data_IF_659970619500
#
_entry.id   IF_659970619500
#
_cell.length_a   1.000
_cell.length_b   1.000
_cell.length_c   1.000
_cell.angle_alpha   90.00
_cell.angle_beta   90.00
_cell.angle_gamma   90.00
#
_symmetry.space_group_name_H-M   'P 1'
#
loop_
_entity.id
_entity.type
_entity.pdbx_description
1 polymer ?
#
# COMPACT_ATOMS: atom_id res chain seq x y z
N UNK A 1 19.55 -12.80 3.36
CA UNK A 1 20.65 -11.93 3.06
C UNK A 1 19.59 -10.78 1.99
N UNK A 2 19.18 -10.03 2.19
CA UNK A 2 18.54 -9.23 1.54
C UNK A 2 19.36 -8.86 -0.20
N UNK A 3 19.34 -9.54 -1.38
CA UNK A 3 20.22 -9.01 -2.83
C UNK A 3 20.35 -7.18 -2.76
N UNK A 4 21.78 -7.19 -2.90
CA UNK A 4 22.33 -5.67 -3.14
C UNK A 4 20.85 -4.90 -4.12
N UNK A 5 20.00 -5.25 -5.05
CA UNK A 5 19.17 -4.87 -6.27
C UNK A 5 17.87 -4.32 -4.61
N UNK A 6 18.06 -5.25 -3.65
CA UNK A 6 16.56 -4.59 -2.62
C UNK A 6 16.64 -3.96 -1.73
N UNK A 7 18.25 -4.24 -1.53
CA UNK A 7 18.97 -2.54 -0.78
C UNK A 7 18.67 -1.17 -1.14
N UNK A 8 18.80 -0.89 -2.30
CA UNK A 8 18.83 -0.08 -3.30
C UNK A 8 17.79 0.31 -3.88
N UNK A 9 16.76 -0.67 -3.86
CA UNK A 9 14.92 -0.13 -3.98
C UNK A 9 14.86 0.40 -2.28
N UNK A 10 14.91 -0.09 -1.25
CA UNK A 10 14.63 0.32 -0.28
C UNK A 10 14.60 1.22 0.01
N UNK A 11 16.05 1.76 -0.24
CA UNK A 11 17.16 3.18 0.16
C UNK A 11 16.22 3.94 -1.13
N UNK A 12 16.24 3.46 -1.92
CA UNK A 12 15.18 4.46 -3.42
C UNK A 12 13.62 5.07 -2.44
N UNK A 13 13.07 3.94 -2.21
CA UNK A 13 11.67 4.41 -1.62
C UNK A 13 12.10 5.15 -0.59
N UNK A 14 13.08 5.13 0.18
CA UNK A 14 12.55 5.39 1.57
C UNK A 14 12.96 7.47 0.96
N UNK A 15 14.24 7.54 0.35
CA UNK A 15 14.38 9.02 -0.33
C UNK A 15 13.59 9.68 -0.63
N UNK A 16 12.64 9.26 -1.45
CA UNK A 16 11.61 9.49 -2.37
C UNK A 16 10.31 9.69 -1.30
N UNK A 17 9.99 9.18 -0.73
CA UNK A 17 8.79 8.75 0.41
C UNK A 17 9.09 9.40 1.69
N UNK A 18 10.34 9.61 2.28
CA UNK A 18 10.25 10.24 3.54
C UNK A 18 10.07 11.83 4.27
N UNK A 19 10.31 12.34 2.48
CA UNK A 19 9.69 13.99 2.81
C UNK A 19 9.04 14.14 3.90
N UNK A 20 8.78 15.23 4.75
CA UNK A 20 7.53 15.56 6.01
C UNK A 20 6.48 15.92 5.18
N UNK A 21 6.37 15.78 3.57
CA UNK A 21 4.99 16.01 3.25
C UNK A 21 4.03 14.84 3.33
N UNK A 22 2.88 14.80 4.58
CA UNK A 22 2.07 13.82 4.45
C UNK A 22 1.78 12.64 3.44
N UNK A 23 1.58 13.66 2.63
CA UNK A 23 1.14 13.18 1.30
C UNK A 23 2.24 12.21 0.61
N UNK A 24 1.96 11.43 -0.76
CA UNK A 24 2.71 10.67 -1.70
C UNK A 24 3.06 11.77 -2.73
N UNK A 25 3.99 12.18 -2.66
CA UNK A 25 4.55 13.07 -4.05
C UNK A 25 4.12 12.85 -5.21
N UNK A 26 3.35 14.00 -6.08
CA UNK A 26 2.27 13.32 -7.18
C UNK A 26 3.08 12.31 -8.23
N UNK A 27 4.51 12.39 -8.15
CA UNK A 27 5.65 11.81 -9.49
C UNK A 27 5.57 10.31 -9.12
N UNK A 28 5.96 10.05 -8.01
CA UNK A 28 6.62 8.33 -7.77
C UNK A 28 6.04 7.23 -8.51
N UNK A 29 4.60 7.55 -8.80
CA UNK A 29 3.48 6.43 -9.26
C UNK A 29 4.27 5.71 -11.03
N UNK A 30 4.90 6.84 -11.50
CA UNK A 30 5.74 6.84 -12.61
C UNK A 30 6.88 6.10 -12.60
N UNK A 31 7.30 5.78 -11.76
CA UNK A 31 8.57 5.20 -11.27
C UNK A 31 7.89 3.63 -11.53
N UNK A 32 6.74 3.45 -10.66
CA UNK A 32 6.47 2.19 -10.45
C UNK A 32 5.87 1.61 -11.59
N UNK A 33 7.20 0.69 -12.03
CA UNK A 33 7.02 -0.45 -12.87
C UNK A 33 6.41 -1.70 -12.37
N UNK A 34 6.54 -2.38 -13.26
CA UNK A 34 6.17 -4.22 -12.73
C UNK A 34 7.84 -4.55 -12.46
N UNK A 35 8.47 -4.29 -12.42
CA UNK A 35 10.21 -4.78 -12.41
C UNK A 35 10.15 -4.02 -11.07
N UNK A 36 10.07 -3.20 -10.65
CA UNK A 36 10.41 -2.16 -9.43
C UNK A 36 9.25 -2.74 -8.25
N UNK A 37 7.56 -3.00 -8.66
CA UNK A 37 7.19 -3.80 -7.74
C UNK A 37 7.32 -5.01 -7.10
N UNK A 38 7.76 -5.61 -7.73
CA UNK A 38 9.05 -7.22 -7.47
C UNK A 38 9.66 -6.71 -6.81
N UNK A 39 10.73 -5.93 -7.11
CA UNK A 39 11.85 -6.13 -5.85
C UNK A 39 11.01 -5.29 -4.61
N UNK A 40 10.09 -4.29 -4.73
CA UNK A 40 9.71 -4.03 -3.38
C UNK A 40 8.97 -4.74 -2.74
N UNK A 41 8.26 -6.20 -3.47
CA UNK A 41 7.27 -6.93 -2.58
C UNK A 41 8.89 -7.89 -1.69
N UNK A 42 9.90 -7.88 -2.33
CA UNK A 42 11.51 -8.36 -1.42
C UNK A 42 11.39 -7.35 -0.21
N UNK A 43 11.85 -6.09 -0.58
CA UNK A 43 12.08 -5.43 0.40
C UNK A 43 11.02 -4.79 1.28
N UNK A 44 9.58 -4.87 1.23
CA UNK A 44 8.41 -4.54 1.92
C UNK A 44 8.68 -4.30 3.36
N UNK A 45 8.92 -5.26 4.29
CA UNK A 45 9.18 -5.44 4.95
C UNK A 45 10.44 -4.94 5.98
N UNK A 46 11.21 -4.13 5.35
CA UNK A 46 12.98 -3.55 5.80
C UNK A 46 12.41 -1.85 5.69
N UNK A 47 11.05 -1.69 5.15
CA UNK A 47 10.36 -0.42 5.16
C UNK A 47 9.88 0.05 6.10
N UNK A 48 10.27 1.69 6.76
CA UNK A 48 9.10 2.52 7.58
C UNK A 48 7.80 2.03 7.22
N UNK A 49 7.19 2.61 8.41
CA UNK A 49 5.50 2.50 8.87
C UNK A 49 5.20 3.43 7.67
N UNK A 50 6.08 4.66 7.79
CA UNK A 50 5.08 6.02 6.97
C UNK A 50 5.72 5.86 5.87
N UNK A 51 7.07 5.36 5.14
CA UNK A 51 7.27 4.78 3.78
C UNK A 51 5.98 3.76 2.98
N UNK A 52 6.01 2.90 4.21
CA UNK A 52 4.81 1.84 3.22
C UNK A 52 3.50 2.58 3.58
N UNK A 53 2.94 3.38 4.23
CA UNK A 53 1.99 4.02 3.69
C UNK A 53 2.05 4.97 2.78
N UNK A 54 2.91 5.82 2.77
CA UNK A 54 2.89 6.71 1.11
C UNK A 54 2.77 5.62 0.01
N UNK A 55 3.54 4.70 0.42
CA UNK A 55 3.68 3.90 -1.10
C UNK A 55 2.17 3.31 -1.44
N UNK A 56 1.44 3.18 -0.62
CA UNK A 56 0.33 2.43 -0.53
C UNK A 56 -0.76 3.32 -1.13
N UNK A 57 -0.77 4.45 -0.41
CA UNK A 57 -1.44 5.50 -1.22
C UNK A 57 -1.31 5.93 -2.46
N UNK A 58 0.55 5.89 -2.51
CA UNK A 58 0.75 5.99 -4.30
C UNK A 58 -0.21 5.17 -5.74
N UNK A 59 -0.66 4.42 -4.76
CA UNK A 59 -1.64 3.22 -6.19
C UNK A 59 -2.63 3.97 -6.27
N UNK A 60 -3.43 4.73 -5.75
CA UNK A 60 -4.34 5.61 -5.71
C UNK A 60 -4.08 6.70 -7.36
N UNK A 61 -2.64 6.93 -7.29
CA UNK A 61 -2.49 7.68 -8.59
C UNK A 61 -2.48 6.81 -9.77
N UNK A 62 -2.58 5.88 -9.55
CA UNK A 62 -1.63 5.04 -10.24
C UNK A 62 -2.94 4.57 -11.60
N UNK A 63 -3.05 5.33 -12.99
CA UNK A 63 -3.89 5.66 -13.84
C UNK A 63 -4.60 3.83 -14.16
N UNK A 64 -5.76 3.83 -14.03
CA UNK A 64 -6.51 2.69 -14.19
C UNK A 64 -6.00 1.94 -14.87
N UNK A 65 -5.33 2.19 -16.12
CA UNK A 65 -5.07 0.83 -17.18
C UNK A 65 -4.16 0.22 -17.01
N UNK A 66 -3.04 1.13 -16.33
CA UNK A 66 -1.56 0.75 -15.96
C UNK A 66 -2.08 -0.14 -14.28
N UNK A 67 -2.76 0.05 -13.73
CA UNK A 67 -3.00 -0.24 -12.39
C UNK A 67 -3.86 -2.04 -12.82
N UNK A 68 -4.61 -2.42 -13.56
CA UNK A 68 -4.84 -3.38 -14.38
C UNK A 68 -3.81 -4.73 -14.88
N UNK A 69 -3.19 -3.81 -15.42
CA UNK A 69 -1.91 -4.38 -16.17
C UNK A 69 -1.12 -4.90 -15.41
N UNK A 70 -0.53 -4.66 -14.22
CA UNK A 70 0.15 -5.02 -13.07
C UNK A 70 -0.73 -5.07 -11.45
N UNK A 71 -2.01 -5.66 -12.10
CA UNK A 71 -2.82 -5.67 -10.85
C UNK A 71 -2.27 -6.89 -10.02
N UNK A 72 -1.84 -7.97 -10.69
CA UNK A 72 -0.66 -8.80 -9.66
C UNK A 72 0.19 -8.67 -8.77
N UNK A 73 0.57 -7.80 -9.05
CA UNK A 73 2.37 -7.40 -8.44
C UNK A 73 1.28 -6.28 -7.49
N UNK A 74 0.63 -5.45 -7.45
CA UNK A 74 -0.22 -4.27 -6.53
C UNK A 74 -0.62 -5.31 -5.49
N UNK A 75 -1.64 -6.75 -6.12
CA UNK A 75 -2.03 -7.44 -5.35
C UNK A 75 -1.18 -7.83 -3.87
N UNK A 76 -0.12 -8.73 -4.79
CA UNK A 76 1.09 -9.24 -4.11
C UNK A 76 1.43 -8.59 -2.46
N UNK A 77 1.67 -6.55 -2.96
CA UNK A 77 1.92 -5.81 -2.06
C UNK A 77 1.11 -5.76 -0.88
N UNK A 78 -0.20 -5.96 -1.10
CA UNK A 78 -1.03 -5.60 -0.66
C UNK A 78 -1.05 -6.89 0.32
N UNK A 79 -1.42 -8.07 0.26
CA UNK A 79 -1.36 -9.31 0.75
C UNK A 79 -0.42 -8.95 2.09
N UNK A 80 0.95 -8.72 1.50
CA UNK A 80 2.29 -9.02 2.28
C UNK A 80 1.51 -7.73 3.30
N UNK A 81 1.20 -6.55 2.90
CA UNK A 81 0.79 -5.39 4.20
C UNK A 81 -0.39 -5.92 4.95
N UNK A 82 -1.28 -6.60 4.22
CA UNK A 82 -2.19 -7.01 5.04
C UNK A 82 -1.48 -7.75 6.89
N UNK A 83 -1.08 -8.39 6.45
CA UNK A 83 0.12 -8.94 7.80
C UNK A 83 1.18 -8.22 8.27
N UNK A 84 0.88 -6.87 7.95
CA UNK A 84 2.10 -6.17 8.99
C UNK A 84 1.79 -5.59 10.43
N UNK A 85 2.72 -5.47 11.19
CA UNK A 85 2.41 -5.35 12.77
C UNK A 85 2.34 -4.15 12.76
N UNK A 86 1.99 -2.26 11.77
CA UNK A 86 1.78 -1.37 11.96
C UNK A 86 -0.07 -1.46 11.56
N UNK A 87 -0.98 -1.48 12.41
CA UNK A 87 -2.58 -1.44 11.96
C UNK A 87 -2.83 -0.31 10.88
N UNK A 88 -2.36 1.08 10.87
CA UNK A 88 -2.64 1.63 9.53
C UNK A 88 -1.95 1.23 8.62
N UNK A 89 -0.47 0.44 8.07
CA UNK A 89 -0.37 -0.20 7.15
C UNK A 89 -1.20 -1.56 6.42
N UNK A 90 -1.75 -2.35 7.79
CA UNK A 90 -2.53 -3.22 7.59
C UNK A 90 -3.86 -2.62 6.64
N UNK A 91 -4.77 -1.99 7.62
CA UNK A 91 -5.84 -1.19 7.33
C UNK A 91 -6.19 -0.59 6.04
N UNK A 92 -5.25 -0.08 5.69
CA UNK A 92 -4.85 0.69 4.34
C UNK A 92 -4.67 -0.61 3.48
N UNK A 93 -4.22 -1.08 3.46
CA UNK A 93 -4.41 -2.54 2.48
C UNK A 93 -4.83 -3.34 2.43
N UNK A 94 -5.78 -3.51 3.23
CA UNK A 94 -7.13 -4.08 3.47
C UNK A 94 -8.28 -3.09 2.75
N UNK A 95 -8.25 -2.20 3.01
CA UNK A 95 -8.88 -0.70 2.04
C UNK A 95 -8.74 -0.71 1.05
N UNK A 96 -7.53 -0.83 0.66
CA UNK A 96 -7.17 -1.42 -1.16
C UNK A 96 -7.17 -2.51 -1.66
N UNK A 97 -7.62 -3.10 -0.85
CA UNK A 97 -7.49 -4.74 -1.69
C UNK A 97 -8.40 -4.83 -2.92
N UNK A 98 -9.58 -4.39 -3.52
CA UNK A 98 -10.33 -4.51 -4.58
C UNK A 98 -9.87 -3.52 -5.29
N UNK A 99 -8.92 -2.84 -4.97
CA UNK A 99 -8.82 -1.15 -6.06
C UNK A 99 -7.91 -1.76 -7.60
N UNK A 100 -6.78 -2.63 -6.90
CA UNK A 100 -5.67 -2.98 -8.37
C UNK A 100 -7.03 -3.86 -9.64
N UNK A 101 -8.20 -4.44 -9.16
CA UNK A 101 -9.38 -5.11 -9.65
C UNK A 101 -9.84 -4.22 -10.40
N UNK A 102 -10.48 -3.59 -9.25
CA UNK A 102 -12.02 -3.18 -9.90
C UNK A 102 -12.04 -1.83 -10.12
N UNK A 103 -10.83 -1.09 -9.78
CA UNK A 103 -10.65 0.47 -9.62
C UNK A 103 -11.84 1.05 -8.39
N UNK A 104 -12.69 -0.01 -7.52
CA UNK A 104 -13.22 0.78 -6.41
C UNK A 104 -12.40 0.00 -4.92
N UNK A 105 -12.69 1.07 -3.84
CA UNK A 105 -12.00 0.78 -2.63
C UNK A 105 -12.71 -0.36 -2.30
N UNK A 106 -12.48 -1.12 -0.87
CA UNK A 106 -13.21 -2.48 -0.18
C UNK A 106 -13.96 -1.27 0.72
N UNK A 107 -15.06 -2.02 1.17
CA UNK A 107 -15.90 -0.76 2.24
C UNK A 107 -16.30 -2.12 2.99
N UNK A 108 -15.80 -3.42 3.16
CA UNK A 108 -16.28 -4.46 4.26
C UNK A 108 -15.08 -4.60 5.20
N UNK A 109 -15.28 -3.35 5.60
CA UNK A 109 -13.81 -2.98 7.00
C UNK A 109 -14.30 -3.88 8.11
N UNK A 110 -15.61 -4.06 8.21
CA UNK A 110 -16.04 -4.48 9.83
C UNK A 110 -15.21 -5.76 10.50
N UNK A 111 -14.86 -6.66 9.43
CA UNK A 111 -13.77 -8.17 9.47
C UNK A 111 -13.05 -7.59 9.36
N UNK A 112 -12.63 -6.38 9.28
CA UNK A 112 -11.07 -6.15 9.17
C UNK A 112 -10.14 -6.15 10.57
N UNK A 113 -11.01 -5.45 11.28
CA UNK A 113 -10.59 -4.86 12.25
C UNK A 113 -11.64 -4.43 13.51
N UNK A 114 -11.84 -4.69 14.63
CA UNK A 114 -12.79 -4.77 15.89
C UNK A 114 -13.45 -3.12 15.56
N UNK A 115 -12.05 -2.20 15.83
CA UNK A 115 -12.08 -1.08 15.80
C UNK A 115 -13.77 -0.48 14.66
N UNK A 116 -13.52 -1.14 13.58
CA UNK A 116 -14.66 -0.40 12.59
C UNK A 116 -15.36 -1.11 12.82
N UNK A 117 -16.02 -2.38 13.52
CA UNK A 117 -17.02 -2.90 13.78
C UNK A 117 -17.83 -2.26 15.41
N UNK A 118 -17.09 -1.81 15.93
CA UNK A 118 -17.64 -0.77 16.86
C UNK A 118 -17.97 0.75 16.81
N UNK A 119 -16.88 1.15 15.82
CA UNK A 119 -17.52 2.67 15.32
C UNK A 119 -18.80 2.62 14.80
N UNK A 120 -19.35 1.53 13.65
CA UNK A 120 -19.91 1.24 12.77
C UNK A 120 -21.24 0.87 13.83
N UNK A 121 -21.02 0.53 14.65
CA UNK A 121 -22.31 0.21 15.54
C UNK A 121 -22.66 1.50 16.50
N UNK A 122 -21.84 2.17 16.57
CA UNK A 122 -22.13 3.42 17.70
C UNK A 122 -22.82 4.21 16.67
N UNK A 123 -22.22 4.32 15.12
CA UNK A 123 -22.87 5.35 14.34
C UNK A 123 -24.23 5.39 13.78
N UNK A 124 -24.29 3.58 14.09
CA UNK A 124 -25.82 3.35 13.68
C UNK A 124 -26.65 3.48 14.51
N UNK A 125 -26.44 4.00 16.08
CA UNK A 125 -27.23 4.12 16.93
C UNK A 125 -27.51 6.11 17.12
N UNK A 126 -27.12 6.37 16.74
CA UNK A 126 -27.51 8.09 16.18
C UNK A 126 -28.56 8.23 14.96
#
# INVERSE_FOLDING_TARGET
>A
MASMRDVDTAMWLHNKLSSDDMWSGTNIWSFLTTDVLRNIQDCFHTLDSQVKIKLLMSFLYIPRRSAQEMSSELNDILEIGSGDSDDWVRILSEILRTYPETGSLNIDLENVSPVFAAIVQDIRQI
#
